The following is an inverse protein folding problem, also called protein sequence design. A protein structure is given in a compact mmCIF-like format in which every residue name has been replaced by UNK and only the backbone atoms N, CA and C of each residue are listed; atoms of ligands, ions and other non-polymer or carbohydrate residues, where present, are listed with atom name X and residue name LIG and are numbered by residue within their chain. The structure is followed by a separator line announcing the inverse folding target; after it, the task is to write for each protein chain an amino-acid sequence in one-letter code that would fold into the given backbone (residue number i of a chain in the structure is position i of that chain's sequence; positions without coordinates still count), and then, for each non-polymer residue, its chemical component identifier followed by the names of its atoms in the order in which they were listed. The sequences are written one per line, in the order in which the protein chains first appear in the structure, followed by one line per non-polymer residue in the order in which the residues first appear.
data_IF_684452277921
#
_entry.id   IF_684452277921
#
_cell.length_a   1.000
_cell.length_b   1.000
_cell.length_c   1.000
_cell.angle_alpha   90.00
_cell.angle_beta   90.00
_cell.angle_gamma   90.00
#
_symmetry.space_group_name_H-M   'P 1'
#
loop_
_entity.id
_entity.type
_entity.pdbx_description
1 polymer ?
#
# COMPACT_ATOMS: atom_id res chain seq x y z
N UNK A 1 36.84 47.55 -17.53
CA UNK A 1 35.86 46.69 -16.54
C UNK A 1 34.99 45.25 -17.23
N UNK A 2 35.98 44.30 -17.48
CA UNK A 2 34.21 43.37 -18.37
C UNK A 2 33.73 42.48 -17.38
N UNK A 3 32.24 42.62 -17.85
CA UNK A 3 31.75 42.04 -16.90
C UNK A 3 31.67 40.54 -17.38
N UNK A 4 31.50 39.91 -16.44
CA UNK A 4 31.19 38.41 -16.87
C UNK A 4 29.80 38.02 -16.50
N UNK A 5 29.29 37.81 -17.46
CA UNK A 5 27.55 37.04 -16.87
C UNK A 5 27.83 35.83 -16.86
N UNK A 6 27.29 35.81 -15.30
CA UNK A 6 27.07 34.01 -14.95
C UNK A 6 26.15 33.19 -14.73
N UNK A 7 25.72 32.91 -15.90
CA UNK A 7 24.35 32.05 -16.24
C UNK A 7 24.48 30.75 -15.05
N UNK A 8 23.17 31.24 -14.11
CA UNK A 8 22.61 30.63 -13.22
C UNK A 8 21.94 29.03 -14.01
N UNK A 9 22.57 27.86 -14.09
CA UNK A 9 20.99 26.80 -14.63
C UNK A 9 21.13 26.37 -13.64
N UNK A 10 19.76 26.75 -13.26
CA UNK A 10 18.53 26.53 -12.42
C UNK A 10 18.17 25.15 -13.13
N UNK A 11 18.60 23.43 -12.81
CA UNK A 11 18.57 22.35 -12.94
C UNK A 11 16.94 22.11 -11.79
N UNK A 12 16.01 22.18 -12.50
CA UNK A 12 14.68 21.52 -12.55
C UNK A 12 14.84 19.97 -11.77
N UNK A 13 14.97 19.81 -11.08
CA UNK A 13 14.82 18.11 -10.48
C UNK A 13 13.32 18.24 -10.76
N UNK A 14 12.83 17.44 -11.89
CA UNK A 14 11.73 17.14 -11.80
C UNK A 14 11.92 15.45 -10.97
N UNK A 15 11.33 15.42 -10.26
CA UNK A 15 10.65 14.22 -9.52
C UNK A 15 9.73 14.39 -10.09
N UNK A 16 9.74 12.84 -11.15
CA UNK A 16 9.17 11.84 -12.03
C UNK A 16 8.71 11.42 -11.02
N UNK A 17 7.56 11.21 -10.42
CA UNK A 17 6.45 10.60 -9.96
C UNK A 17 6.42 9.39 -10.90
N UNK A 18 7.36 8.34 -11.04
CA UNK A 18 7.08 7.07 -12.11
C UNK A 18 5.55 6.71 -10.60
N UNK A 19 5.08 6.51 -12.15
CA UNK A 19 3.45 6.04 -11.66
C UNK A 19 3.47 4.88 -10.85
N UNK A 20 3.26 4.35 -9.66
CA UNK A 20 3.27 3.38 -8.48
C UNK A 20 2.27 2.58 -9.60
N UNK A 21 2.98 1.04 -9.48
CA UNK A 21 1.77 0.13 -10.20
C UNK A 21 2.05 -0.79 -8.96
N UNK A 22 1.30 -1.74 -9.18
CA UNK A 22 0.99 -3.09 -8.48
C UNK A 22 1.67 -4.15 -9.39
N UNK A 23 3.19 -4.58 -8.71
CA UNK A 23 3.14 -5.63 -9.25
C UNK A 23 2.86 -7.04 -8.33
N UNK A 24 2.03 -7.89 -9.79
CA UNK A 24 1.34 -8.97 -9.40
C UNK A 24 2.61 -10.31 -9.71
N UNK A 25 2.75 -10.69 -8.65
CA UNK A 25 3.36 -12.23 -8.81
C UNK A 25 2.57 -13.24 -9.04
N UNK A 26 2.80 -14.48 -9.20
CA UNK A 26 1.76 -15.62 -9.93
C UNK A 26 2.30 -17.09 -9.02
N UNK A 27 1.23 -17.71 -8.72
CA UNK A 27 -0.16 -17.29 -8.60
C UNK A 27 -1.04 -15.94 -7.97
N UNK A 28 -1.61 -15.38 -8.18
CA UNK A 28 -2.17 -14.31 -7.13
C UNK A 28 -2.97 -14.61 -6.35
N UNK A 29 -2.39 -14.87 -5.17
CA UNK A 29 -3.44 -15.00 -3.60
C UNK A 29 -3.91 -13.26 -3.23
N UNK A 30 -4.61 -13.09 -3.44
CA UNK A 30 -5.53 -11.91 -2.72
C UNK A 30 -6.16 -12.12 -1.86
N UNK A 31 -5.92 -11.06 -0.77
CA UNK A 31 -6.68 -10.53 0.60
C UNK A 31 -7.01 -9.44 0.57
N UNK A 32 -8.25 -8.94 0.23
CA UNK A 32 -9.60 -7.98 0.64
C UNK A 32 -9.69 -7.50 1.99
N UNK A 33 -8.99 -6.22 2.01
CA UNK A 33 -9.45 -5.78 3.55
C UNK A 33 -10.43 -4.47 3.13
N UNK A 34 -11.48 -4.70 4.19
CA UNK A 34 -12.30 -3.29 4.17
C UNK A 34 -13.67 -2.99 5.02
N UNK A 35 -14.45 -2.63 4.34
CA UNK A 35 -15.86 -2.45 5.18
C UNK A 35 -16.63 -2.82 4.07
N UNK A 36 -17.74 -2.38 4.16
CA UNK A 36 -19.40 -2.41 2.96
C UNK A 36 -18.95 -2.53 1.58
N UNK A 37 -17.76 -1.37 1.13
CA UNK A 37 -17.40 -1.60 0.16
C UNK A 37 -16.41 -2.74 -0.51
N UNK A 38 -16.01 -3.29 0.42
CA UNK A 38 -14.87 -4.25 0.20
C UNK A 38 -16.15 -5.65 0.05
N UNK A 39 -16.59 -6.06 1.37
CA UNK A 39 -17.75 -7.34 1.44
C UNK A 39 -18.98 -6.80 0.06
N UNK A 40 -18.93 -6.28 -0.52
CA UNK A 40 -20.27 -5.40 -1.25
C UNK A 40 -21.47 -6.09 -1.25
N UNK A 41 -21.72 -4.88 -0.03
CA UNK A 41 -23.24 -4.58 0.29
C UNK A 41 -24.11 -4.42 -0.42
N UNK A 42 -25.32 -5.17 -0.51
CA UNK A 42 -26.89 -4.99 -1.08
C UNK A 42 -26.22 -5.22 -3.18
N UNK A 43 -25.44 -6.32 -2.83
CA UNK A 43 -24.57 -7.07 -4.39
C UNK A 43 -24.87 -8.69 -4.08
N UNK A 44 -25.05 -9.36 -5.03
CA UNK A 44 -24.83 -10.48 -5.04
C UNK A 44 -22.71 -10.75 -5.14
N UNK A 45 -22.42 -12.02 -4.35
CA UNK A 45 -21.14 -12.43 -4.54
C UNK A 45 -20.46 -12.10 -5.61
N UNK A 46 -20.57 -12.97 -6.45
CA UNK A 46 -19.91 -12.13 -8.26
C UNK A 46 -19.87 -10.89 -8.49
N UNK A 47 -20.85 -9.84 -8.15
CA UNK A 47 -20.66 -8.24 -8.14
C UNK A 47 -19.62 -8.07 -7.20
N UNK A 48 -19.08 -8.59 -6.28
CA UNK A 48 -17.96 -7.95 -5.66
C UNK A 48 -16.70 -7.23 -6.39
N UNK A 49 -16.59 -6.03 -5.67
CA UNK A 49 -15.67 -5.79 -6.62
C UNK A 49 -14.05 -6.23 -6.22
N UNK A 50 -13.61 -7.12 -5.43
CA UNK A 50 -12.48 -8.39 -5.35
C UNK A 50 -12.67 -9.61 -6.33
N UNK A 51 -13.90 -10.09 -5.88
CA UNK A 51 -14.08 -10.70 -6.80
C UNK A 51 -13.92 -11.15 -8.27
N UNK A 52 -14.71 -9.67 -9.20
CA UNK A 52 -14.73 -9.35 -9.96
C UNK A 52 -13.21 -8.97 -10.35
N UNK A 53 -12.36 -8.43 -9.70
CA UNK A 53 -11.07 -8.32 -10.35
C UNK A 53 -10.35 -9.58 -10.39
N UNK A 54 -10.31 -10.83 -9.32
CA UNK A 54 -10.12 -11.70 -9.82
C UNK A 54 -10.39 -12.28 -10.96
N UNK A 55 -11.60 -12.39 -11.45
CA UNK A 55 -11.94 -12.77 -12.91
C UNK A 55 -11.20 -11.99 -13.79
N UNK A 56 -11.01 -10.60 -14.02
CA UNK A 56 -10.28 -9.71 -14.30
C UNK A 56 -8.83 -10.09 -14.92
N UNK A 57 -7.96 -10.15 -13.66
CA UNK A 57 -7.04 -11.08 -14.05
C UNK A 57 -6.89 -12.22 -14.49
N UNK A 58 -7.27 -13.13 -14.04
CA UNK A 58 -7.77 -14.40 -14.66
C UNK A 58 -7.84 -14.24 -16.01
N UNK A 59 -9.02 -13.13 -16.79
CA UNK A 59 -9.22 -13.13 -17.74
C UNK A 59 -8.26 -12.44 -19.20
N UNK A 60 -7.36 -11.98 -18.02
CA UNK A 60 -5.90 -10.97 -18.41
C UNK A 60 -4.51 -12.20 -18.73
N UNK A 61 -4.79 -13.59 -18.00
CA UNK A 61 -4.24 -14.98 -18.16
C UNK A 61 -3.01 -14.41 -16.93
N UNK A 62 -3.94 -13.95 -15.96
CA UNK A 62 -2.63 -14.25 -14.34
C UNK A 62 -3.21 -15.74 -14.52
N UNK A 63 -2.50 -16.61 -13.40
CA UNK A 63 -2.75 -17.61 -13.05
C UNK A 63 -3.10 -17.11 -11.68
N UNK A 64 -4.29 -17.35 -10.84
CA UNK A 64 -5.41 -16.95 -9.83
C UNK A 64 -5.11 -17.79 -8.93
N UNK A 65 -5.19 -17.84 -7.27
CA UNK A 65 -5.11 -18.46 -5.96
C UNK A 65 -6.29 -18.20 -5.40
N UNK A 66 -5.84 -18.24 -4.22
CA UNK A 66 -6.73 -17.51 -3.27
C UNK A 66 -7.65 -16.39 -2.99
N UNK A 67 -8.67 -15.96 -3.03
CA UNK A 67 -9.02 -15.12 -2.55
C UNK A 67 -9.73 -14.75 -1.13
N UNK A 68 -9.05 -13.87 -0.73
CA UNK A 68 -9.58 -14.15 0.95
C UNK A 68 -10.38 -12.59 1.04
N UNK A 69 -11.29 -12.45 1.58
CA UNK A 69 -12.21 -11.33 1.80
C UNK A 69 -12.38 -10.54 3.54
N UNK A 70 -11.68 -9.78 4.55
CA UNK A 70 -11.96 -9.53 5.46
C UNK A 70 -12.76 -7.94 5.54
N UNK A 71 -14.37 -7.93 5.85
CA UNK A 71 -14.98 -7.30 5.74
C UNK A 71 -15.59 -7.43 5.85
N UNK A 72 -16.30 -5.84 6.65
CA UNK A 72 -18.07 -6.23 6.87
C UNK A 72 -18.66 -4.88 6.89
N UNK A 73 -20.11 -4.82 6.42
CA UNK A 73 -20.94 -3.12 6.46
C UNK A 73 -20.41 -2.76 8.16
N UNK A 74 -20.40 -1.44 8.27
CA UNK A 74 -20.31 -0.39 9.42
C UNK A 74 -18.84 -0.39 9.89
N UNK A 75 -18.23 -0.91 9.51
CA UNK A 75 -16.65 -0.91 10.17
C UNK A 75 -15.87 0.26 9.80
N UNK A 76 -15.35 0.39 11.35
CA UNK A 76 -14.47 1.70 11.01
C UNK A 76 -13.00 0.95 10.91
N UNK A 77 -12.18 1.27 11.45
CA UNK A 77 -10.36 1.46 10.93
C UNK A 77 -10.16 0.02 12.66
N UNK A 78 -10.94 0.16 13.78
CA UNK A 78 -10.44 -0.34 14.54
C UNK A 78 -11.25 -2.02 14.72
N UNK A 79 -12.38 -2.04 14.08
CA UNK A 79 -12.77 -3.26 13.74
C UNK A 79 -12.30 -3.66 12.92
N UNK A 80 -11.53 -3.43 11.89
CA UNK A 80 -11.31 -4.24 10.79
C UNK A 80 -9.93 -4.63 11.15
N UNK A 81 -9.11 -4.02 12.11
CA UNK A 81 -7.79 -4.27 12.63
C UNK A 81 -7.93 -5.52 13.85
N UNK A 82 -8.76 -5.70 14.45
CA UNK A 82 -9.61 -6.40 15.00
C UNK A 82 -10.16 -7.74 14.62
N UNK A 83 -10.68 -7.44 13.54
CA UNK A 83 -10.97 -9.02 12.48
C UNK A 83 -9.78 -9.53 12.05
N UNK A 84 -8.60 -8.56 11.25
CA UNK A 84 -7.71 -9.00 10.82
C UNK A 84 -6.94 -10.20 11.76
N UNK A 85 -6.68 -9.56 13.18
CA UNK A 85 -5.79 -9.83 14.24
C UNK A 85 -6.49 -11.40 14.94
N UNK A 86 -7.71 -11.33 14.71
CA UNK A 86 -8.25 -12.55 15.64
C UNK A 86 -8.00 -13.38 13.98
N UNK A 87 -7.99 -13.57 12.65
CA UNK A 87 -7.59 -14.63 11.47
C UNK A 87 -6.47 -14.80 11.54
N UNK A 88 -5.00 -14.67 12.85
CA UNK A 88 -4.06 -14.65 12.16
C UNK A 88 -3.57 -16.16 12.78
N UNK A 89 -2.93 -16.80 12.12
CA UNK A 89 -1.80 -16.23 10.84
C UNK A 89 -2.39 -16.18 9.23
N UNK A 90 -2.13 -15.46 8.91
CA UNK A 90 -2.66 -15.29 7.38
C UNK A 90 -1.54 -14.98 6.28
N UNK A 91 -0.86 -16.46 5.89
CA UNK A 91 0.14 -16.66 5.11
C UNK A 91 -0.32 -16.76 3.69
N UNK A 92 0.73 -16.68 2.93
CA UNK A 92 0.99 -17.30 1.03
C UNK A 92 -0.13 -15.61 0.57
N UNK A 93 -0.76 -14.68 1.00
CA UNK A 93 -1.19 -13.43 0.19
C UNK A 93 0.35 -12.83 -0.27
N UNK A 94 0.00 -12.49 -1.47
CA UNK A 94 1.07 -11.53 -2.42
C UNK A 94 0.24 -10.71 -3.28
N UNK A 95 -0.73 -9.97 -3.15
CA UNK A 95 -1.48 -9.43 -3.46
C UNK A 95 -2.53 -8.77 -2.26
N UNK A 96 -2.19 -7.64 -1.57
CA UNK A 96 -3.26 -6.94 -0.65
C UNK A 96 -4.04 -5.51 -1.09
N UNK A 97 -5.01 -5.57 -0.72
CA UNK A 97 -6.11 -4.53 -1.04
C UNK A 97 -6.28 -3.71 0.52
N UNK A 98 -6.62 -1.88 1.00
CA UNK A 98 -6.87 -1.75 1.80
C UNK A 98 -8.32 -1.05 1.44
N UNK A 99 -9.19 -0.71 1.77
CA UNK A 99 -10.72 -0.13 1.42
C UNK A 99 -10.93 0.29 2.68
N UNK A 100 -11.07 1.44 3.16
CA UNK A 100 -11.25 1.54 4.92
C UNK A 100 -11.73 3.11 5.05
N UNK A 101 -12.69 3.82 5.58
CA UNK A 101 -12.61 4.90 6.50
C UNK A 101 -14.15 5.58 6.51
N UNK A 102 -14.71 5.00 5.26
CA UNK A 102 -16.18 5.97 5.12
C UNK A 102 -16.57 6.08 6.31
N UNK A 103 -16.78 4.85 7.41
CA UNK A 103 -17.40 4.84 8.78
C UNK A 103 -16.87 5.76 9.57
N UNK A 104 -15.61 5.30 9.88
CA UNK A 104 -14.71 6.70 10.44
C UNK A 104 -15.15 7.89 10.17
N UNK A 105 -15.38 8.64 8.79
CA UNK A 105 -16.53 10.07 8.67
C UNK A 105 -17.69 9.83 9.09
N UNK A 106 -18.64 8.73 8.97
CA UNK A 106 -19.46 9.11 8.86
C UNK A 106 -20.01 8.77 10.24
N UNK A 107 -19.59 8.55 11.22
CA UNK A 107 -19.48 8.35 12.51
C UNK A 107 -18.83 9.86 13.19
N UNK A 108 -19.17 10.69 12.63
CA UNK A 108 -17.76 11.77 12.79
C UNK A 108 -16.84 11.87 13.43
N UNK A 109 -15.82 10.96 12.97
CA UNK A 109 -14.09 11.01 13.14
C UNK A 109 -13.73 12.55 12.41
N UNK A 110 -12.36 13.04 12.86
CA UNK A 110 -11.88 13.76 11.82
C UNK A 110 -10.23 13.23 11.31
N UNK A 111 -10.22 13.43 10.40
CA UNK A 111 -8.85 13.20 9.59
C UNK A 111 -7.60 13.06 10.62
N UNK A 112 -7.75 14.15 11.17
CA UNK A 112 -6.22 14.07 12.20
C UNK A 112 -6.42 12.74 13.36
N UNK A 113 -7.67 11.93 13.75
CA UNK A 113 -8.02 10.76 14.95
C UNK A 113 -7.77 9.65 13.72
N UNK A 114 -8.09 10.00 12.38
CA UNK A 114 -8.35 9.16 11.52
C UNK A 114 -6.62 8.63 10.80
N UNK A 115 -5.78 9.33 10.78
CA UNK A 115 -4.46 9.26 10.14
C UNK A 115 -3.56 8.02 10.68
N UNK A 116 -3.45 8.23 12.14
CA UNK A 116 -2.48 7.12 12.89
C UNK A 116 -3.27 5.25 12.53
N UNK A 117 -4.44 5.79 12.62
CA UNK A 117 -5.16 4.18 12.48
C UNK A 117 -5.03 3.65 11.26
N UNK A 118 -5.03 4.41 9.87
CA UNK A 118 -4.82 4.10 8.60
C UNK A 118 -3.42 3.72 8.54
N UNK A 119 -2.73 4.45 8.85
CA UNK A 119 -0.84 4.11 9.15
C UNK A 119 -0.91 3.29 9.46
N UNK A 120 -1.16 2.57 10.24
CA UNK A 120 -1.61 1.52 11.21
C UNK A 120 -1.95 -0.23 10.76
N UNK A 121 -2.68 0.20 10.06
CA UNK A 121 -3.79 -0.87 9.17
C UNK A 121 -2.96 -0.88 8.03
N UNK A 122 -2.30 -0.05 7.25
CA UNK A 122 -1.44 0.38 6.15
C UNK A 122 -0.01 -0.63 6.25
N UNK A 123 0.51 -0.35 7.51
CA UNK A 123 1.28 -1.33 7.68
C UNK A 123 1.54 -2.59 7.72
N UNK A 124 0.02 -2.80 7.99
CA UNK A 124 -0.14 -4.32 8.55
C UNK A 124 -0.59 -4.77 7.16
N UNK A 125 -1.28 -4.21 6.29
CA UNK A 125 -1.41 -4.71 5.05
C UNK A 125 0.11 -5.46 4.34
N UNK A 126 0.92 -3.99 4.46
CA UNK A 126 2.24 -4.85 3.88
C UNK A 126 2.71 -5.90 4.59
N UNK A 127 2.80 -6.05 5.51
CA UNK A 127 3.16 -7.24 6.71
C UNK A 127 2.51 -8.35 5.81
N UNK A 128 1.22 -8.46 5.87
CA UNK A 128 0.06 -9.46 5.14
C UNK A 128 0.67 -9.59 3.39
N UNK A 129 1.41 -9.02 2.98
CA UNK A 129 1.82 -8.95 1.90
C UNK A 129 3.49 -9.65 1.42
N UNK A 130 4.11 -9.76 2.56
CA UNK A 130 5.30 -10.51 2.66
C UNK A 130 5.94 -9.38 2.90
N UNK A 131 5.85 -8.21 2.97
CA UNK A 131 6.29 -6.91 3.36
C UNK A 131 6.74 -6.35 2.29
N UNK A 132 6.48 -6.73 1.34
CA UNK A 132 6.58 -6.15 0.12
C UNK A 132 4.93 -4.88 -0.56
N UNK A 133 5.48 -3.67 -0.28
CA UNK A 133 4.45 -2.61 -0.80
C UNK A 133 4.22 -2.42 -2.43
N UNK A 134 4.84 -2.96 -2.82
CA UNK A 134 4.99 -3.03 -4.18
C UNK A 134 3.27 -4.22 -4.66
N UNK A 135 3.18 -4.98 -3.46
CA UNK A 135 1.98 -6.18 -3.76
C UNK A 135 1.07 -5.30 -2.86
N UNK A 136 0.72 -3.89 -2.65
CA UNK A 136 0.06 -3.55 -1.84
C UNK A 136 -0.65 -2.45 -2.90
N UNK A 137 -2.35 -2.28 -2.05
CA UNK A 137 -2.73 -0.91 -2.56
C UNK A 137 -3.98 -0.39 -1.86
N UNK A 138 -4.02 0.91 -2.03
CA UNK A 138 -5.18 1.51 -1.37
C UNK A 138 -6.13 1.94 -2.64
N UNK A 139 -7.35 1.54 -2.19
CA UNK A 139 -8.05 2.24 -2.78
C UNK A 139 -9.00 3.27 -2.08
N UNK A 140 -9.27 4.96 -2.90
CA UNK A 140 -9.97 5.85 -2.24
C UNK A 140 -11.37 5.45 -2.00
N UNK A 141 -11.44 6.62 -0.98
CA UNK A 141 -13.18 6.40 -0.65
C UNK A 141 -14.18 6.78 -1.61
N UNK A 142 -15.14 6.01 -2.02
CA UNK A 142 -16.51 6.80 -2.51
C UNK A 142 -16.84 7.72 -2.16
N UNK A 143 -17.65 8.62 -2.48
CA UNK A 143 -17.88 9.87 -2.37
C UNK A 143 -19.79 9.65 -2.46
N UNK A 144 -20.36 9.25 -1.19
CA UNK A 144 -21.55 8.86 -1.18
C UNK A 144 -22.27 9.93 -0.91
N UNK A 145 -21.99 11.43 -1.27
CA UNK A 145 -23.03 12.67 -0.60
C UNK A 145 -23.51 12.31 -2.29
N UNK A 146 -22.62 11.37 -4.09
CA UNK A 146 -23.74 11.31 -4.58
C UNK A 146 -24.66 9.75 -5.41
N UNK A 147 -25.31 9.74 -3.84
CA UNK A 147 -25.87 8.69 -3.68
C UNK A 147 -27.44 9.13 -3.67
N UNK A 148 -28.67 8.65 -3.72
CA UNK A 148 -29.83 9.05 -3.14
C UNK A 148 -29.77 9.24 -1.55
N UNK A 149 -29.09 8.50 -0.57
CA UNK A 149 -28.95 8.46 0.63
C UNK A 149 -28.03 9.65 1.36
N UNK A 150 -26.99 9.90 0.30
CA UNK A 150 -26.25 11.19 0.34
C UNK A 150 -27.04 12.98 0.10
N UNK A 151 -27.84 12.05 -0.81
CA UNK A 151 -28.58 14.16 -1.58
C UNK A 151 -28.06 15.30 -1.97
N UNK A 152 -26.80 15.24 -2.35
CA UNK A 152 -25.79 15.59 -2.88
C UNK A 152 -24.89 16.89 -1.91
N UNK A 153 -25.36 15.86 -0.66
CA UNK A 153 -24.58 16.98 0.48
C UNK A 153 -23.24 17.60 0.08
N UNK A 154 -22.43 18.87 0.16
CA UNK A 154 -21.53 18.89 -0.35
C UNK A 154 -20.67 18.74 1.17
N UNK A 155 -21.24 18.57 2.23
CA UNK A 155 -20.42 18.45 3.48
C UNK A 155 -19.98 17.03 3.51
N UNK A 156 -20.27 16.18 2.92
CA UNK A 156 -19.62 14.95 2.35
C UNK A 156 -18.74 14.39 1.62
N UNK A 157 -18.34 15.35 1.04
CA UNK A 157 -17.56 15.57 -0.07
C UNK A 157 -16.27 16.07 0.62
N UNK A 158 -16.58 17.02 1.13
CA UNK A 158 -15.32 17.82 1.36
C UNK A 158 -14.73 17.29 2.73
N UNK A 159 -15.44 16.40 3.45
CA UNK A 159 -15.31 15.30 4.59
C UNK A 159 -14.15 14.28 3.94
N UNK A 160 -14.72 13.25 2.58
CA UNK A 160 -14.23 12.43 1.94
C UNK A 160 -13.17 12.59 1.44
N UNK A 161 -12.99 13.78 0.93
CA UNK A 161 -11.89 14.77 0.01
C UNK A 161 -10.48 14.81 1.02
N UNK A 162 -11.02 15.14 2.29
CA UNK A 162 -9.83 15.09 3.19
C UNK A 162 -9.50 13.74 4.20
N UNK A 163 -11.00 12.83 3.75
CA UNK A 163 -9.71 11.44 4.32
C UNK A 163 -8.98 10.47 3.48
N UNK A 164 -9.95 10.98 2.37
CA UNK A 164 -8.95 10.75 0.83
C UNK A 164 -7.43 11.53 0.90
N UNK A 165 -7.60 12.20 0.94
CA UNK A 165 -5.89 13.27 1.10
C UNK A 165 -5.03 12.44 2.44
N UNK A 166 -5.15 12.02 3.53
CA UNK A 166 -5.10 10.74 4.37
C UNK A 166 -4.03 9.91 3.98
N UNK A 167 -5.21 9.43 3.34
CA UNK A 167 -5.32 8.26 2.65
C UNK A 167 -3.57 7.97 1.97
N UNK A 168 -3.81 8.95 0.70
CA UNK A 168 -2.66 9.13 -0.65
C UNK A 168 -1.50 9.87 -0.24
N UNK A 169 -1.74 10.59 1.15
CA UNK A 169 -0.73 11.19 1.64
C UNK A 169 0.40 9.96 2.63
N UNK A 170 -0.20 9.04 2.89
CA UNK A 170 0.27 8.28 3.80
C UNK A 170 0.91 6.78 3.21
N UNK A 171 -0.39 6.50 2.12
CA UNK A 171 0.41 5.12 0.98
C UNK A 171 1.66 6.13 0.19
N UNK A 172 1.76 6.90 0.06
CA UNK A 172 3.15 7.77 -1.08
C UNK A 172 3.92 7.46 0.10
N UNK A 173 4.08 7.76 1.33
CA UNK A 173 5.14 7.58 2.20
C UNK A 173 5.71 5.67 2.36
N UNK A 174 4.96 4.95 2.28
CA UNK A 174 5.07 3.75 2.42
C UNK A 174 5.75 3.34 0.87
N UNK A 175 5.00 4.48 0.17
CA UNK A 175 5.49 3.69 -1.38
C UNK A 175 4.36 2.29 -2.08
N UNK A 176 3.19 2.35 -1.58
CA UNK A 176 1.76 1.79 -1.95
C UNK A 176 1.44 2.26 -3.01
N UNK A 177 0.93 1.69 -3.78
CA UNK A 177 0.03 2.07 -5.07
C UNK A 177 -1.07 2.81 -4.19
N UNK A 178 -1.80 3.96 -4.49
CA UNK A 178 -3.13 4.87 -4.22
C UNK A 178 -4.00 4.65 -5.46
N UNK A 179 -4.96 4.11 -5.89
CA UNK A 179 -5.77 3.99 -6.60
C UNK A 179 -6.87 5.05 -6.43
N UNK A 180 -7.47 6.00 -6.94
CA UNK A 180 -8.59 7.30 -7.03
C UNK A 180 -9.68 6.41 -7.97
N UNK A 181 -10.44 6.11 -6.93
CA UNK A 181 -12.28 5.26 -7.40
C UNK A 181 -12.73 6.66 -7.25
N UNK A 182 -12.78 7.58 -6.50
CA UNK A 182 -13.78 8.84 -5.92
C UNK A 182 -14.50 9.43 -7.25
N UNK A 183 -13.79 9.93 -7.98
CA UNK A 183 -14.31 10.69 -9.06
C UNK A 183 -15.65 9.85 -10.20
N UNK A 184 -15.45 8.23 -9.72
CA UNK A 184 -16.41 7.31 -10.55
C UNK A 184 -18.04 7.68 -9.47
N UNK A 185 -17.98 7.51 -8.39
CA UNK A 185 -19.14 7.37 -7.17
C UNK A 185 -19.45 8.76 -7.33
N UNK A 186 -18.72 10.16 -8.09
CA UNK A 186 -19.60 10.93 -8.25
C UNK A 186 -20.45 11.17 -9.46
N UNK A 187 -20.73 10.31 -10.11
CA UNK A 187 -21.52 10.21 -11.27
C UNK A 187 -22.77 9.50 -10.75
N UNK A 188 -22.73 8.84 -9.54
CA UNK A 188 -24.21 8.44 -8.64
C UNK A 188 -25.33 9.09 -9.10
N UNK A 189 -25.60 10.27 -8.88
CA UNK A 189 -27.08 11.13 -8.88
C UNK A 189 -26.94 11.03 -9.98
N UNK A 190 -26.39 11.17 -11.10
CA UNK A 190 -27.04 11.27 -12.67
C UNK A 190 -26.78 9.54 -13.40
N UNK A 191 -26.08 9.29 -12.96
CA UNK A 191 -26.27 7.52 -13.58
C UNK A 191 -26.49 6.60 -12.44
N UNK A 192 -28.23 6.23 -11.73
CA UNK A 192 -28.05 5.54 -11.17
C UNK A 192 -28.05 4.54 -11.04
N UNK A 193 -27.61 3.59 -12.48
CA UNK A 193 -27.59 2.19 -12.21
C UNK A 193 -25.68 2.17 -11.40
N UNK A 194 -25.25 3.21 -11.59
CA UNK A 194 -24.26 2.28 -10.70
C UNK A 194 -24.38 2.59 -8.63
N UNK A 195 -25.32 2.77 -8.64
CA UNK A 195 -26.26 2.73 -7.03
C UNK A 195 -26.68 0.94 -7.13
N UNK A 196 -26.48 0.69 -5.73
CA UNK A 196 -27.37 -0.80 -5.78
C UNK A 196 -28.92 -0.65 -5.05
N UNK A 197 -29.59 -1.64 -5.08
CA UNK A 197 -31.03 -1.22 -4.29
C UNK A 197 -31.17 -0.59 -3.05
N UNK A 198 -29.87 -0.33 -2.36
CA UNK A 198 -30.44 0.15 -1.16
C UNK A 198 -30.41 1.69 -0.97
N UNK A 199 -30.20 2.34 -2.58
CA UNK A 199 -29.41 3.91 -2.66
C UNK A 199 -28.81 4.18 -1.84
N UNK A 200 -27.68 3.41 -1.32
CA UNK A 200 -26.76 3.77 -0.38
C UNK A 200 -25.06 3.57 -1.42
N UNK A 201 -25.01 2.05 -1.47
CA UNK A 201 -23.91 1.76 -1.61
C UNK A 201 -23.58 1.11 -3.23
N UNK A 202 -22.39 0.63 -3.71
CA UNK A 202 -22.22 0.99 -5.16
C UNK A 202 -22.95 -0.25 -5.98
N UNK A 203 -23.14 0.06 -6.69
CA UNK A 203 -23.82 -1.55 -7.65
C UNK A 203 -23.03 -2.34 -8.26
N UNK A 204 -22.81 -3.29 -8.67
CA UNK A 204 -21.98 -4.50 -9.72
C UNK A 204 -21.11 -3.51 -10.58
N UNK A 205 -22.22 -2.85 -11.02
CA UNK A 205 -21.39 -1.91 -12.08
C UNK A 205 -20.50 -1.12 -12.43
N UNK A 206 -21.01 0.27 -10.75
CA UNK A 206 -19.29 0.75 -10.43
C UNK A 206 -18.71 0.08 -9.77
N UNK A 207 -18.57 -1.26 -9.25
CA UNK A 207 -17.77 -1.80 -9.05
C UNK A 207 -17.01 -2.65 -10.13
N UNK A 208 -17.03 -2.91 -11.07
CA UNK A 208 -16.87 -3.10 -12.30
C UNK A 208 -15.73 -1.74 -12.82
N UNK A 209 -15.97 -0.33 -13.18
CA UNK A 209 -15.05 0.22 -13.45
C UNK A 209 -14.21 0.72 -12.80
N UNK A 210 -14.61 0.09 -10.95
CA UNK A 210 -12.97 0.08 -10.09
C UNK A 210 -11.81 -0.68 -10.29
N UNK A 211 -12.45 -2.05 -10.98
CA UNK A 211 -11.49 -2.64 -11.47
C UNK A 211 -10.76 -2.05 -12.77
N UNK A 212 -11.68 -1.93 -13.67
CA UNK A 212 -11.13 -1.23 -14.51
C UNK A 212 -10.07 0.04 -14.53
N UNK A 213 -9.81 0.97 -13.21
CA UNK A 213 -8.53 1.74 -12.86
C UNK A 213 -7.75 0.99 -12.28
N UNK A 214 -7.95 -0.13 -11.00
CA UNK A 214 -7.34 -1.29 -10.67
C UNK A 214 -6.31 -1.86 -11.73
N UNK A 215 -7.19 -2.96 -12.67
CA UNK A 215 -6.10 -3.06 -13.75
C UNK A 215 -5.51 -2.37 -14.84
N UNK A 216 -5.97 -0.70 -15.06
CA UNK A 216 -4.82 0.14 -15.52
C UNK A 216 -3.45 0.40 -14.24
N UNK A 217 -3.69 -0.24 -13.65
CA UNK A 217 -1.96 -0.18 -12.76
C UNK A 217 -1.66 -1.53 -12.39
N UNK A 218 -2.01 -2.43 -12.84
CA UNK A 218 -1.31 -3.77 -12.54
C UNK A 218 -0.76 -3.63 -13.67
N UNK A 219 0.96 -4.55 -13.17
CA UNK A 219 1.79 -5.08 -14.04
C UNK A 219 2.16 -6.19 -13.38
N UNK A 220 2.59 -7.28 -14.70
CA UNK A 220 3.11 -8.57 -14.47
C UNK A 220 4.58 -8.43 -13.93
N UNK A 221 4.77 -9.04 -12.66
CA UNK A 221 6.32 -9.37 -12.47
C UNK A 221 6.39 -10.62 -13.24
N UNK A 222 7.14 -9.79 -13.85
CA UNK A 222 7.81 -11.10 -14.89
C UNK A 222 8.59 -11.08 -14.21
N UNK A 223 8.66 -12.95 -13.30
CA UNK A 223 9.65 -13.64 -12.89
C UNK A 223 10.67 -14.13 -14.14
N UNK A 224 11.26 -12.41 -14.68
CA UNK A 224 12.61 -13.49 -15.32
C UNK A 224 13.09 -14.41 -14.22
N UNK A 225 13.18 -15.59 -14.37
CA UNK A 225 13.97 -16.77 -13.55
C UNK A 225 15.57 -15.54 -13.96
N UNK A 226 15.67 -14.92 -12.76
CA UNK A 226 17.07 -14.56 -12.49
C UNK A 226 17.85 -15.77 -12.85
N UNK A 227 18.52 -16.16 -14.14
CA UNK A 227 19.46 -17.07 -14.17
C UNK A 227 20.63 -16.38 -13.35
N UNK A 228 21.66 -16.82 -12.73
CA UNK A 228 22.48 -16.74 -11.26
C UNK A 228 23.23 -15.16 -11.75
N UNK A 229 22.65 -14.26 -12.12
CA UNK A 229 23.45 -13.22 -11.97
C UNK A 229 24.30 -13.08 -10.98
N UNK A 230 25.23 -13.83 -10.71
CA UNK A 230 26.16 -13.87 -9.51
C UNK A 230 26.18 -12.29 -9.44
N UNK A 231 25.40 -12.17 -8.11
CA UNK A 231 25.02 -11.09 -7.37
C UNK A 231 26.08 -10.52 -6.36
N UNK A 232 27.23 -9.67 -7.72
CA UNK A 232 28.10 -9.30 -7.00
C UNK A 232 27.87 -7.82 -6.06
N UNK A 233 26.96 -8.26 -5.26
CA UNK A 233 26.72 -7.08 -3.83
C UNK A 233 26.48 -7.80 -2.70
N UNK A 234 26.37 -7.13 -1.48
CA UNK A 234 26.38 -7.64 -0.51
C UNK A 234 24.74 -8.26 0.24
N UNK A 235 24.91 -9.80 0.67
CA UNK A 235 23.54 -10.28 0.89
C UNK A 235 23.42 -10.06 2.45
N UNK A 236 22.16 -10.24 3.34
CA UNK A 236 21.98 -9.95 4.50
C UNK A 236 21.16 -10.92 5.13
N UNK A 237 21.21 -11.06 6.36
CA UNK A 237 20.31 -11.97 7.32
C UNK A 237 20.25 -11.35 8.74
N UNK A 238 19.61 -11.67 9.32
CA UNK A 238 18.87 -11.59 10.33
C UNK A 238 18.86 -12.90 11.82
N UNK A 239 20.32 -13.04 12.37
CA UNK A 239 20.45 -14.20 13.34
C UNK A 239 20.60 -13.53 14.76
N UNK A 240 20.24 -14.33 16.07
CA UNK A 240 20.40 -13.82 17.12
C UNK A 240 20.61 -12.15 17.26
N UNK A 241 19.82 -11.43 17.10
CA UNK A 241 19.60 -10.22 17.39
C UNK A 241 20.90 -9.38 16.66
N UNK A 242 21.33 -9.61 15.56
CA UNK A 242 22.50 -9.18 14.96
C UNK A 242 22.35 -9.35 12.89
N UNK A 243 21.73 -7.79 13.12
CA UNK A 243 21.85 -7.88 11.04
C UNK A 243 23.15 -8.25 10.53
N UNK A 244 23.25 -8.73 9.80
CA UNK A 244 24.65 -9.44 8.99
C UNK A 244 24.80 -9.04 7.77
N UNK A 245 25.95 -8.26 7.57
CA UNK A 245 25.87 -8.02 5.98
C UNK A 245 27.21 -8.74 5.44
N UNK A 246 27.04 -9.95 4.10
CA UNK A 246 27.93 -10.79 3.54
C UNK A 246 28.63 -9.59 3.22
N UNK A 247 29.76 -10.19 1.65
CA UNK A 247 30.16 -9.69 0.86
C UNK A 247 30.53 -8.01 0.14
N UNK A 248 30.48 -6.98 1.37
CA UNK A 248 31.02 -6.06 1.35
C UNK A 248 32.01 -5.56 0.75
N UNK A 249 31.91 -4.95 -0.40
CA UNK A 249 32.79 -4.32 -1.28
C UNK A 249 33.98 -3.28 -0.43
N UNK A 250 33.10 -2.59 0.12
CA UNK A 250 34.31 -1.31 0.77
C UNK A 250 32.64 -0.44 2.21
N UNK A 251 33.59 0.29 2.46
CA UNK A 251 32.80 1.05 3.60
C UNK A 251 31.65 1.38 3.22
N UNK A 252 30.68 1.39 4.31
CA UNK A 252 29.05 1.64 3.93
C UNK A 252 28.28 2.82 5.07
N UNK A 253 27.47 3.13 4.97
CA UNK A 253 26.83 3.50 6.20
C UNK A 253 25.24 2.84 5.85
N UNK A 254 24.84 2.10 7.41
CA UNK A 254 23.65 1.48 7.35
C UNK A 254 22.71 2.17 8.83
N UNK A 255 21.48 2.61 7.94
CA UNK A 255 20.77 3.27 9.15
C UNK A 255 19.71 2.42 9.11
N UNK A 256 18.86 1.85 10.12
CA UNK A 256 17.76 1.33 10.58
C UNK A 256 16.83 2.09 11.20
N UNK A 257 15.66 1.89 10.64
CA UNK A 257 14.34 2.58 10.96
C UNK A 257 13.08 1.75 11.40
N UNK A 258 12.90 2.29 12.70
CA UNK A 258 11.13 1.40 12.89
C UNK A 258 10.46 1.41 11.38
N UNK A 259 9.05 1.05 11.74
CA UNK A 259 8.04 0.85 10.90
C UNK A 259 7.23 2.19 10.77
N UNK A 260 7.49 2.85 11.57
CA UNK A 260 7.07 4.62 11.77
C UNK A 260 8.04 5.42 10.96
N UNK A 261 9.09 5.06 10.83
CA UNK A 261 10.20 5.78 9.84
C UNK A 261 10.59 6.27 10.84
N UNK A 262 10.82 6.21 12.24
CA UNK A 262 12.18 6.87 12.96
C UNK A 262 12.81 6.00 12.74
N UNK A 263 14.14 6.63 12.49
CA UNK A 263 15.70 6.05 12.84
C UNK A 263 15.67 6.01 14.13
N UNK A 264 16.39 4.52 14.25
CA UNK A 264 16.76 3.83 15.88
C UNK A 264 18.11 3.59 16.00
N UNK A 265 18.96 3.22 14.71
CA UNK A 265 20.28 3.16 14.58
C UNK A 265 21.15 4.11 13.17
N UNK A 266 22.19 4.23 13.03
CA UNK A 266 22.87 4.40 12.05
C UNK A 266 24.42 4.50 12.47
N UNK A 267 25.17 3.40 11.84
CA UNK A 267 26.73 2.90 11.95
C UNK A 267 27.79 3.15 10.50
N UNK A 268 28.43 3.04 10.75
CA UNK A 268 29.38 3.20 9.85
C UNK A 268 30.11 1.92 9.82
N UNK A 269 30.14 0.93 8.80
CA UNK A 269 30.40 -0.06 8.03
C UNK A 269 31.86 -0.16 8.01
N UNK A 270 32.92 -0.26 8.65
CA UNK A 270 34.04 -0.16 8.18
C UNK A 270 35.03 -1.46 7.71
N UNK A 271 35.75 -1.30 6.54
CA UNK A 271 36.56 -3.21 5.81
C UNK A 271 35.54 -3.67 4.74
N UNK A 272 36.04 -4.90 4.22
CA UNK A 272 35.15 -5.72 3.39
C UNK A 272 35.10 -7.27 3.67
N UNK A 273 34.12 -7.94 3.19
CA UNK A 273 33.47 -8.88 3.60
C UNK A 273 32.06 -8.77 4.39
N UNK A 274 32.27 -9.89 5.36
CA UNK A 274 31.53 -9.62 6.64
C UNK A 274 31.74 -8.74 7.73
N UNK A 275 30.27 -8.31 8.07
CA UNK A 275 29.89 -7.38 8.92
C UNK A 275 28.69 -7.16 9.38
N UNK A 276 28.43 -6.90 10.76
CA UNK A 276 27.31 -7.34 11.67
C UNK A 276 26.93 -5.53 12.65
N UNK A 277 25.82 -5.34 12.49
CA UNK A 277 24.72 -4.65 13.50
C UNK A 277 24.34 -4.89 14.58
N UNK A 278 24.63 -4.66 15.67
CA UNK A 278 23.97 -5.17 16.77
C UNK A 278 22.92 -4.78 16.71
N UNK A 279 21.40 -5.49 17.37
CA UNK A 279 20.02 -5.41 16.97
C UNK A 279 19.65 -5.14 18.73
N UNK A 280 20.54 -5.69 19.74
CA UNK A 280 20.14 -5.89 21.21
C UNK A 280 19.38 -5.47 21.79
N UNK A 281 19.33 -3.91 21.68
CA UNK A 281 18.74 -3.08 22.36
C UNK A 281 17.54 -2.41 21.12
N UNK A 282 16.88 -3.00 20.12
CA UNK A 282 15.75 -2.79 19.71
C UNK A 282 14.43 -3.61 20.35
N UNK A 283 14.11 -2.95 20.53
CA UNK A 283 12.04 -4.00 20.96
C UNK A 283 11.52 -4.64 19.62
N UNK A 284 10.81 -5.53 20.16
CA UNK A 284 10.24 -6.38 19.23
C UNK A 284 9.70 -5.75 18.01
N UNK A 285 9.61 -6.00 17.06
CA UNK A 285 8.76 -5.29 15.83
C UNK A 285 9.67 -5.46 14.50
N UNK A 286 9.01 -4.26 13.70
CA UNK A 286 9.67 -4.27 11.82
C UNK A 286 10.38 -3.42 12.00
N UNK A 287 11.65 -3.27 11.23
CA UNK A 287 12.90 -2.83 11.16
C UNK A 287 12.70 -2.39 9.36
N UNK A 288 13.39 -1.76 8.81
CA UNK A 288 14.11 -1.34 7.75
C UNK A 288 15.73 -0.61 8.09
N UNK A 289 16.27 -1.16 7.15
CA UNK A 289 17.56 -0.58 7.01
C UNK A 289 18.18 -0.24 5.74
N UNK A 290 18.58 0.83 5.24
CA UNK A 290 19.36 1.53 4.49
C UNK A 290 20.93 1.13 4.68
N UNK A 291 21.29 0.70 3.22
CA UNK A 291 22.84 0.62 3.31
C UNK A 291 23.29 2.06 1.99
N UNK A 292 24.08 2.76 2.73
CA UNK A 292 24.70 3.79 1.81
C UNK A 292 26.28 3.60 1.44
N UNK A 293 26.55 3.28 0.62
CA UNK A 293 27.93 3.20 -0.33
C UNK A 293 28.13 4.67 -1.02
N UNK A 294 27.43 5.31 -1.61
CA UNK A 294 27.57 6.32 -2.34
C UNK A 294 26.58 7.43 -2.93
N UNK A 295 26.06 8.35 -2.75
CA UNK A 295 24.74 8.94 -2.55
C UNK A 295 23.43 8.49 -3.47
N UNK A 296 24.36 7.39 -4.84
CA UNK A 296 23.21 6.87 -5.69
C UNK A 296 23.04 5.64 -5.31
N UNK A 297 23.46 5.18 -4.68
CA UNK A 297 24.03 3.48 -4.60
C UNK A 297 23.13 2.90 -2.87
N UNK A 298 22.18 2.03 -2.98
CA UNK A 298 20.78 2.51 -1.89
C UNK A 298 20.61 0.84 -1.87
N UNK A 299 21.01 -0.16 -0.67
CA UNK A 299 20.57 -1.35 -0.47
C UNK A 299 19.30 -1.49 0.68
N UNK A 300 18.09 -1.47 0.13
CA UNK A 300 17.17 -1.35 1.66
C UNK A 300 16.34 -3.03 1.58
N UNK A 301 16.76 -3.55 2.63
CA UNK A 301 16.26 -4.47 3.77
C UNK A 301 15.04 -4.01 4.73
N UNK A 302 14.42 -5.46 5.34
CA UNK A 302 13.09 -5.30 6.08
C UNK A 302 13.58 -6.30 7.22
N UNK A 303 13.53 -6.30 8.37
CA UNK A 303 13.42 -7.69 9.04
C UNK A 303 12.94 -7.57 10.40
N UNK A 304 12.32 -8.71 11.04
CA UNK A 304 11.23 -8.42 11.89
C UNK A 304 12.79 -9.07 13.50
N UNK A 305 12.47 -7.95 14.67
CA UNK A 305 12.61 -9.18 15.61
C UNK A 305 12.20 -9.16 16.59
N UNK A 306 11.68 -10.45 17.07
CA UNK A 306 11.06 -11.49 17.81
C UNK A 306 10.98 -10.69 19.39
#
# INVERSE_FOLDING_TARGET
MKTAFVIFAIIFFISGSRGQTIKIPEPVNFLALGDSYTIGQSVPENERWPVQLMNALSGSGFQTGELRIIAQTGWRTDNLKNAINQQLPLNGFNVVSLLIGVNNQYQGGTPHAYAPQFEDLLSQAIALAGYNPSGVFVLSIPDYAFTPFGNGNPAISQQIDAFNQVNRNISSLFGVTYIDITPISRNGLSNPALIAGDGLHPSGLMYSLWVEEIMKKVTRELSIAEEPFAVSGPEWFVQDKSLSIVNLTESAEIQIYQANGRMVSAERLTGRGRTSVSLMNLPAGFYFFRLFRDPDFRITGKFYLP
#
